data_IF_075661348802
#
_entry.id   IF_075661348802
#
_cell.length_a   1.000
_cell.length_b   1.000
_cell.length_c   1.000
_cell.angle_alpha   90.00
_cell.angle_beta   90.00
_cell.angle_gamma   90.00
#
_symmetry.space_group_name_H-M   'P 1'
#
loop_
_entity.id
_entity.type
_entity.pdbx_description
1 polymer ?
#
# COMPACT_ATOMS: atom_id res chain seq x y z
N UNK A 1 34.12 2.09 8.68
CA UNK A 1 32.41 1.36 8.09
C UNK A 1 31.54 1.57 8.65
N UNK A 2 31.48 1.55 9.76
CA UNK A 2 30.15 1.62 10.22
C UNK A 2 29.29 3.28 10.36
N UNK A 3 30.54 4.22 10.77
CA UNK A 3 30.30 5.58 10.45
C UNK A 3 29.64 6.13 9.04
N UNK A 4 30.07 5.17 8.09
CA UNK A 4 29.90 5.61 6.87
C UNK A 4 28.23 4.76 6.29
N UNK A 5 28.03 3.98 7.28
CA UNK A 5 26.73 3.59 6.92
C UNK A 5 25.79 3.77 7.77
N UNK A 6 26.16 4.33 8.82
CA UNK A 6 25.10 5.29 9.88
C UNK A 6 24.71 6.66 8.55
N UNK A 7 25.89 7.82 8.18
CA UNK A 7 25.62 8.13 7.22
C UNK A 7 24.70 8.13 6.35
N UNK A 8 24.82 6.89 5.80
CA UNK A 8 23.75 6.60 4.51
C UNK A 8 22.35 6.19 5.52
N UNK A 9 22.30 5.95 6.32
CA UNK A 9 20.93 5.54 6.87
C UNK A 9 20.33 6.52 7.45
N UNK A 10 20.75 7.49 7.77
CA UNK A 10 20.54 8.95 8.43
C UNK A 10 20.04 9.67 6.94
N UNK A 11 20.39 9.71 5.62
CA UNK A 11 20.66 10.23 4.53
C UNK A 11 19.01 9.31 3.83
N UNK A 12 18.16 8.51 4.72
CA UNK A 12 17.37 7.80 4.10
C UNK A 12 17.85 6.28 3.20
N UNK A 13 18.85 6.50 2.50
CA UNK A 13 19.16 5.35 1.50
C UNK A 13 18.79 3.84 2.66
N UNK A 14 18.62 3.22 1.32
CA UNK A 14 17.97 1.20 2.02
C UNK A 14 19.38 0.58 2.41
N UNK A 15 19.05 -0.13 3.25
CA UNK A 15 20.14 -1.19 3.68
C UNK A 15 20.17 -2.07 2.50
N UNK A 16 19.82 -2.50 1.68
CA UNK A 16 20.13 -3.05 0.53
C UNK A 16 20.55 -2.44 -0.35
N UNK A 17 21.04 -1.28 -0.38
CA UNK A 17 21.44 -0.52 -1.55
C UNK A 17 23.01 -0.08 -1.02
N UNK A 18 22.96 0.40 0.67
CA UNK A 18 23.76 0.38 1.41
C UNK A 18 25.06 -0.74 1.64
N UNK A 19 23.85 -2.18 1.16
CA UNK A 19 25.28 -3.22 1.08
C UNK A 19 26.06 -3.47 0.17
N UNK A 20 25.07 -3.16 -0.76
CA UNK A 20 25.49 -3.10 -2.54
C UNK A 20 26.52 -2.44 -2.73
N UNK A 21 26.21 -1.01 -2.24
CA UNK A 21 27.62 0.00 -2.49
C UNK A 21 28.83 -0.60 -1.72
N UNK A 22 28.43 -0.52 -0.41
CA UNK A 22 29.89 -0.88 0.22
C UNK A 22 30.43 -1.97 0.11
N UNK A 23 29.83 -3.40 -0.95
CA UNK A 23 30.55 -4.63 -0.71
C UNK A 23 30.32 -5.51 0.64
N UNK A 24 29.22 -5.08 1.67
CA UNK A 24 28.69 -5.60 2.92
C UNK A 24 27.62 -6.15 2.81
N UNK A 25 27.89 -7.35 3.85
CA UNK A 25 26.07 -8.00 4.21
C UNK A 25 25.41 -7.13 4.43
N UNK A 26 24.21 -7.70 4.20
CA UNK A 26 22.60 -6.66 4.53
C UNK A 26 22.09 -7.00 5.64
N UNK A 27 22.89 -8.34 6.79
CA UNK A 27 22.83 -8.22 7.72
C UNK A 27 23.64 -7.25 8.52
N UNK A 28 24.94 -7.39 8.05
CA UNK A 28 25.64 -6.29 9.12
C UNK A 28 25.14 -4.69 9.20
N UNK A 29 24.79 -4.17 7.99
CA UNK A 29 24.02 -3.44 7.95
C UNK A 29 22.97 -2.77 8.73
N UNK A 30 21.85 -4.04 8.59
CA UNK A 30 20.77 -4.08 9.70
C UNK A 30 21.00 -4.54 11.57
N UNK A 31 22.23 -4.87 11.45
CA UNK A 31 22.67 -4.57 12.59
C UNK A 31 23.12 -3.46 13.41
N UNK A 32 23.78 -2.81 12.54
CA UNK A 32 24.34 -1.66 12.58
C UNK A 32 23.00 -0.77 13.27
N UNK A 33 22.07 -0.60 11.92
CA UNK A 33 21.06 0.20 12.33
C UNK A 33 20.18 0.29 13.48
N UNK A 34 19.76 -1.33 14.26
CA UNK A 34 19.58 -1.43 15.20
C UNK A 34 20.19 -1.72 16.90
N UNK A 35 21.58 -1.37 16.43
CA UNK A 35 22.24 -0.90 17.52
C UNK A 35 22.56 0.47 17.95
N UNK A 36 22.13 1.46 17.01
CA UNK A 36 22.28 2.41 16.76
C UNK A 36 20.82 3.07 16.97
N UNK A 37 19.60 2.12 16.86
CA UNK A 37 18.28 3.24 17.06
C UNK A 37 17.93 3.42 16.33
N UNK A 38 18.69 3.37 15.14
CA UNK A 38 17.71 3.68 13.59
C UNK A 38 17.10 2.44 13.20
N UNK A 39 15.50 2.67 13.88
CA UNK A 39 14.53 1.72 12.86
C UNK A 39 14.61 2.22 11.62
N UNK A 40 15.25 1.33 10.56
CA UNK A 40 14.85 1.51 8.88
C UNK A 40 13.09 1.43 9.15
N UNK A 41 12.78 2.28 8.62
CA UNK A 41 11.00 2.24 8.37
C UNK A 41 10.77 2.11 7.34
N UNK A 42 11.82 2.11 6.34
CA UNK A 42 11.84 2.19 4.66
C UNK A 42 10.95 1.42 3.38
N UNK A 43 10.37 0.42 4.03
CA UNK A 43 9.32 -0.11 3.13
C UNK A 43 7.55 -0.19 3.75
N UNK A 44 7.55 0.28 5.39
CA UNK A 44 6.17 0.51 6.08
C UNK A 44 5.63 1.39 5.87
N UNK A 45 4.39 1.35 5.25
CA UNK A 45 3.17 2.20 5.65
C UNK A 45 3.20 2.92 6.43
N UNK A 46 3.38 4.39 7.28
CA UNK A 46 2.84 4.53 8.06
C UNK A 46 1.55 4.64 8.34
N UNK A 47 0.82 4.21 9.55
CA UNK A 47 -0.64 4.43 10.08
C UNK A 47 -1.57 5.76 9.37
N UNK A 48 -0.73 6.75 9.13
CA UNK A 48 -1.35 7.75 8.68
C UNK A 48 -1.27 7.41 6.77
N UNK A 49 -0.25 7.44 6.25
CA UNK A 49 -0.25 6.92 5.18
C UNK A 49 -1.68 5.65 4.41
N UNK A 50 -1.54 4.58 5.41
CA UNK A 50 -2.79 3.81 5.28
C UNK A 50 -4.05 4.68 5.42
N UNK A 51 -4.27 5.45 6.37
CA UNK A 51 -5.48 6.38 6.36
C UNK A 51 -5.60 7.08 4.70
N UNK A 52 -4.70 7.43 4.65
CA UNK A 52 -4.96 8.05 3.05
C UNK A 52 -5.33 7.29 1.83
N UNK A 53 -4.04 6.24 2.01
CA UNK A 53 -4.46 4.92 0.70
C UNK A 53 -5.90 4.85 1.12
N UNK A 54 -6.44 4.55 2.12
CA UNK A 54 -8.32 4.01 2.19
C UNK A 54 -8.79 5.65 1.49
N UNK A 55 -9.05 6.61 2.64
CA UNK A 55 -9.70 7.54 1.63
C UNK A 55 -9.51 7.63 0.15
N UNK A 56 -8.80 7.93 -0.34
CA UNK A 56 -8.40 8.02 -2.14
C UNK A 56 -9.00 6.69 -2.55
N UNK A 57 -8.86 5.57 -1.90
CA UNK A 57 -9.21 4.37 -2.69
C UNK A 57 -11.18 4.19 -1.94
N UNK A 58 -11.51 4.82 -1.51
CA UNK A 58 -13.27 4.45 -0.72
C UNK A 58 -13.26 5.72 -1.40
N UNK A 59 -13.42 6.84 -1.00
CA UNK A 59 -14.22 8.24 -1.30
C UNK A 59 -13.25 8.91 -2.67
N UNK A 60 -12.39 8.72 -2.85
CA UNK A 60 -12.22 9.41 -4.47
C UNK A 60 -12.24 8.35 -5.55
N UNK A 61 -11.94 7.09 -5.29
CA UNK A 61 -12.43 6.14 -6.00
C UNK A 61 -10.73 5.55 -6.88
N UNK A 62 -9.36 6.10 -6.58
CA UNK A 62 -8.68 6.65 -7.39
C UNK A 62 -8.27 5.12 -8.00
N UNK A 63 -7.94 4.91 -8.53
CA UNK A 63 -6.87 3.53 -8.98
C UNK A 63 -5.39 3.19 -8.47
N UNK A 64 -5.28 2.26 -7.99
CA UNK A 64 -3.82 2.21 -7.27
C UNK A 64 -3.12 2.44 -7.65
N UNK A 65 -2.47 2.70 -9.06
CA UNK A 65 -1.26 3.53 -9.61
C UNK A 65 -1.73 5.20 -9.11
N UNK A 66 -2.48 5.71 -9.19
CA UNK A 66 -2.37 7.39 -9.08
C UNK A 66 -2.29 7.15 -7.93
N UNK A 67 -2.63 6.36 -6.94
CA UNK A 67 -2.59 6.66 -5.87
C UNK A 67 -1.33 5.96 -5.15
N UNK A 68 -0.72 5.44 -5.85
CA UNK A 68 0.47 5.00 -5.52
C UNK A 68 1.48 6.42 -5.55
N UNK A 69 1.65 7.00 -7.07
CA UNK A 69 2.62 8.08 -7.38
C UNK A 69 1.82 9.23 -6.76
N UNK A 70 0.45 9.31 -5.96
CA UNK A 70 0.36 10.26 -5.08
C UNK A 70 1.46 10.37 -4.08
N UNK A 71 1.05 9.51 -3.18
CA UNK A 71 1.97 9.17 -1.94
C UNK A 71 3.01 8.50 -1.83
N UNK A 72 3.86 8.54 -3.13
CA UNK A 72 5.33 7.91 -3.45
C UNK A 72 5.41 7.09 -3.15
N UNK A 73 5.21 5.77 -2.87
CA UNK A 73 4.81 4.28 -2.57
C UNK A 73 4.78 3.73 -3.95
N UNK A 74 5.78 2.31 -3.59
CA UNK A 74 4.78 1.45 -4.58
C UNK A 74 3.68 0.79 -5.23
N UNK A 75 3.12 0.32 -6.13
CA UNK A 75 2.00 0.08 -6.58
C UNK A 75 1.33 -1.22 -5.29
N UNK A 76 2.62 -2.04 -5.08
CA UNK A 76 2.77 -3.43 -4.78
C UNK A 76 2.42 -2.91 -2.86
N UNK A 77 2.67 -1.85 -2.14
CA UNK A 77 2.48 -1.42 -1.36
C UNK A 77 1.25 -0.88 -0.86
N UNK A 78 0.89 -0.02 -1.59
CA UNK A 78 -0.47 0.08 -1.78
C UNK A 78 -1.16 -1.22 -1.67
N UNK A 79 -1.53 -1.71 -2.79
CA UNK A 79 -1.99 -2.91 -3.46
C UNK A 79 -2.38 -3.80 -2.21
N UNK A 80 -1.11 -4.00 -1.63
CA UNK A 80 -1.46 -5.19 -0.25
C UNK A 80 -1.97 -4.22 0.92
N UNK A 81 -2.12 -2.79 0.88
CA UNK A 81 -3.20 -2.19 2.06
C UNK A 81 -4.73 -2.75 2.01
N UNK A 82 -5.09 -2.23 0.18
CA UNK A 82 -5.87 -2.18 -0.59
C UNK A 82 -6.63 -3.43 -0.41
N UNK A 83 -5.81 -4.84 -0.87
CA UNK A 83 -5.97 -6.23 -0.84
C UNK A 83 -6.42 -6.64 0.89
N UNK A 84 -6.35 -6.37 1.95
CA UNK A 84 -5.87 -6.67 3.39
C UNK A 84 -7.04 -6.21 3.73
N UNK A 85 -7.74 -5.01 3.65
CA UNK A 85 -8.94 -4.78 3.73
C UNK A 85 -10.27 -5.51 3.20
N UNK A 86 -10.20 -5.79 2.01
CA UNK A 86 -11.19 -6.49 1.65
C UNK A 86 -11.71 -7.91 2.41
N UNK A 87 -9.94 -8.29 2.80
CA UNK A 87 -9.96 -9.54 3.46
C UNK A 87 -10.75 -9.37 5.06
N UNK A 88 -10.27 -8.08 5.20
CA UNK A 88 -11.18 -7.50 6.61
C UNK A 88 -12.51 -7.63 7.24
N UNK A 89 -13.00 -7.22 6.16
CA UNK A 89 -15.26 -6.79 6.04
C UNK A 89 -15.00 -8.25 5.93
N UNK A 90 -14.56 -8.88 5.76
CA UNK A 90 -15.10 -10.46 5.48
C UNK A 90 -15.59 -11.24 6.88
N UNK A 91 -15.92 -10.89 7.97
CA UNK A 91 -15.91 -11.28 9.39
C UNK A 91 -16.67 -10.86 10.25
N UNK A 92 -17.88 -10.38 9.89
CA UNK A 92 -19.00 -10.03 11.10
C UNK A 92 -20.05 -10.94 11.01
N UNK A 93 -20.60 -11.34 10.27
CA UNK A 93 -21.97 -12.33 9.64
C UNK A 93 -21.85 -13.78 9.51
N UNK A 94 -20.47 -14.21 9.62
CA UNK A 94 -20.18 -15.63 9.98
C UNK A 94 -20.42 -16.45 8.36
N UNK A 95 -20.44 -15.58 7.44
CA UNK A 95 -20.64 -16.21 5.89
C UNK A 95 -18.80 -16.06 5.34
N UNK A 96 -18.44 -17.23 4.96
CA UNK A 96 -17.00 -17.12 4.39
C UNK A 96 -17.65 -16.62 3.27
N UNK A 97 -17.40 -15.41 2.89
CA UNK A 97 -17.28 -14.86 1.48
C UNK A 97 -16.26 -15.21 1.23
N UNK A 98 -16.15 -15.58 0.13
CA UNK A 98 -14.93 -15.99 -0.77
C UNK A 98 -14.49 -14.46 -1.79
N UNK A 99 -12.79 -14.57 -1.03
CA UNK A 99 -12.58 -12.44 -1.75
C UNK A 99 -12.89 -12.56 -3.13
N UNK A 100 -12.55 -13.58 -4.08
CA UNK A 100 -13.02 -13.39 -5.41
C UNK A 100 -14.61 -13.22 -5.99
N UNK A 101 -15.51 -13.55 -5.16
CA UNK A 101 -16.87 -13.06 -5.06
C UNK A 101 -17.39 -11.84 -4.41
N UNK A 102 -16.30 -10.85 -3.83
CA UNK A 102 -16.41 -9.68 -4.00
C UNK A 102 -15.45 -9.00 -4.93
N UNK A 103 -16.31 -8.82 -5.68
CA UNK A 103 -15.76 -7.81 -7.58
C UNK A 103 -15.42 -6.54 -7.01
N UNK A 104 -14.41 -6.24 -7.42
CA UNK A 104 -13.61 -4.97 -6.98
C UNK A 104 -15.01 -3.70 -7.77
N UNK A 105 -14.57 -3.01 -6.83
CA UNK A 105 -15.39 -2.07 -6.97
C UNK A 105 -15.10 -1.26 -8.88
N UNK A 106 -16.52 -1.41 -9.51
CA UNK A 106 -16.15 -1.01 -11.02
C UNK A 106 -16.23 0.12 -11.58
N UNK A 107 -16.14 1.02 -12.14
CA UNK A 107 -16.54 2.37 -12.54
C UNK A 107 -17.30 2.23 -14.00
N UNK A 108 -18.48 2.59 -13.70
CA UNK A 108 -19.32 3.24 -14.68
C UNK A 108 -18.68 4.96 -15.39
N UNK A 109 -19.19 5.50 -16.35
CA UNK A 109 -18.80 6.24 -16.94
C UNK A 109 -19.17 7.18 -17.00
N UNK A 110 -20.62 6.84 -16.38
CA UNK A 110 -21.80 8.10 -16.44
C UNK A 110 -21.73 8.74 -14.91
N UNK A 111 -21.30 7.47 -13.73
CA UNK A 111 -22.32 6.97 -12.56
C UNK A 111 -20.98 7.06 -11.57
N UNK A 112 -19.44 6.87 -11.69
CA UNK A 112 -18.59 6.47 -11.25
C UNK A 112 -18.24 5.37 -10.40
N UNK A 113 -18.07 5.56 -8.85
CA UNK A 113 -17.30 3.69 -8.49
C UNK A 113 -18.67 3.35 -8.21
N UNK A 114 -18.29 2.37 -8.53
CA UNK A 114 -20.38 0.83 -7.83
C UNK A 114 -19.53 -0.15 -7.84
N UNK A 115 -20.25 -0.90 -7.09
CA UNK A 115 -20.69 -2.27 -6.54
C UNK A 115 -20.44 -2.99 -7.13
N UNK A 116 -21.99 -3.07 -7.91
CA UNK A 116 -22.82 -3.96 -8.93
C UNK A 116 -22.50 -3.49 -10.29
N UNK A 117 -22.58 -4.52 -11.66
CA UNK A 117 -22.22 -4.11 -12.49
C UNK A 117 -23.69 -5.07 -13.43
N UNK A 118 -24.58 -4.41 -14.13
CA UNK A 118 -24.38 -3.17 -14.77
C UNK A 118 -24.98 -1.70 -13.49
N UNK A 119 -24.58 -0.20 -13.91
CA UNK A 119 -24.91 0.01 -12.35
C UNK A 119 -26.20 0.84 -12.03
N UNK A 120 -26.58 0.20 -10.75
CA UNK A 120 -28.01 0.59 -10.81
C UNK A 120 -28.31 2.04 -11.26
N UNK A 121 -27.87 2.89 -11.17
CA UNK A 121 -28.40 3.83 -11.75
C UNK A 121 -28.67 4.19 -13.20
N UNK A 122 -27.70 3.11 -13.61
CA UNK A 122 -27.81 2.91 -15.29
C UNK A 122 -28.88 1.91 -15.56
N UNK A 123 -29.18 0.99 -14.25
CA UNK A 123 -30.68 -0.23 -14.95
C UNK A 123 -31.82 0.88 -14.41
N UNK A 124 -31.71 1.79 -13.91
CA UNK A 124 -33.27 2.71 -13.48
C UNK A 124 -33.34 3.69 -14.54
N UNK A 125 -32.30 4.05 -15.57
CA UNK A 125 -32.45 5.12 -16.37
C UNK A 125 -31.36 4.20 -17.37
N UNK A 126 -32.16 3.66 -17.85
CA UNK A 126 -32.13 2.74 -19.09
C UNK A 126 -31.96 3.75 -20.72
N UNK A 127 -30.90 4.31 -21.01
CA UNK A 127 -31.25 5.15 -22.55
C UNK A 127 -31.67 4.53 -23.27
#
# INVERSE_FOLDING_TARGET
MREMVLRLLANGERPVEIASRLSVSYWAVRKIARESGLNYDGKHLTPEEKKEIKRLRELEGLPIRTIATRIGKSKSAVGNVTRRQFLKVQDQGGTVARPELLKAPKRCPRHGLMRLWPCVACLADPI
#
